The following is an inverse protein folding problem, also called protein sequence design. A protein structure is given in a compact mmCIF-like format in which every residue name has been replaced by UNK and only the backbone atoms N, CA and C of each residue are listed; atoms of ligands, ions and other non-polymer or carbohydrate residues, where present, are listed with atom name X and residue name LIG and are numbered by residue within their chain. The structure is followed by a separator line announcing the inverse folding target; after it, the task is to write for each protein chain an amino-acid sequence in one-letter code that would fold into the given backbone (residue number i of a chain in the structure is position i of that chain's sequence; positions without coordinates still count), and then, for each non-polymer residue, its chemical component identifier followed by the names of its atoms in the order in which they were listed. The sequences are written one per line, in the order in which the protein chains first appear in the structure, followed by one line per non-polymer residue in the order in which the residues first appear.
data_IF_477253165944
#
_entry.id   IF_477253165944
#
_cell.length_a   1.000
_cell.length_b   1.000
_cell.length_c   1.000
_cell.angle_alpha   90.00
_cell.angle_beta   90.00
_cell.angle_gamma   90.00
#
_symmetry.space_group_name_H-M   'P 1'
#
loop_
_entity.id
_entity.type
_entity.pdbx_description
1 polymer ?
#
# COMPACT_ATOMS: atom_id res chain seq x y z
N UNK A 1 -9.25 -12.76 10.59
CA UNK A 1 -10.10 -14.01 10.25
C UNK A 1 -9.95 -13.59 8.25
N UNK A 2 -10.81 -14.67 7.99
CA UNK A 2 -10.42 -14.55 6.24
C UNK A 2 -11.97 -14.07 5.82
N UNK A 3 -11.94 -13.63 4.96
CA UNK A 3 -13.32 -12.70 4.42
C UNK A 3 -13.26 -13.10 2.60
N UNK A 4 -13.88 -13.99 1.75
CA UNK A 4 -13.85 -14.58 0.67
C UNK A 4 -15.12 -14.28 -0.03
N UNK A 5 -15.17 -14.75 -1.20
CA UNK A 5 -16.10 -14.20 -2.57
C UNK A 5 -16.33 -15.24 -3.42
N UNK A 6 -17.50 -16.12 -3.72
CA UNK A 6 -17.88 -16.45 -4.74
C UNK A 6 -18.40 -15.75 -5.84
N UNK A 7 -18.59 -16.46 -7.49
CA UNK A 7 -18.99 -15.80 -8.34
C UNK A 7 -18.19 -14.70 -9.08
N UNK A 8 -18.91 -13.54 -9.31
CA UNK A 8 -17.96 -12.76 -9.60
C UNK A 8 -17.60 -11.77 -8.51
N UNK A 9 -16.17 -11.13 -8.78
CA UNK A 9 -15.27 -10.64 -7.86
C UNK A 9 -16.47 -9.05 -7.62
N UNK A 10 -16.83 -8.80 -6.28
CA UNK A 10 -17.76 -7.99 -5.77
C UNK A 10 -17.27 -7.60 -4.57
N UNK A 11 -16.11 -7.82 -3.87
CA UNK A 11 -16.50 -7.65 -2.23
C UNK A 11 -14.84 -7.93 -1.74
N UNK A 12 -14.36 -7.05 -0.91
CA UNK A 12 -12.64 -7.82 -0.58
C UNK A 12 -12.49 -9.13 0.37
N UNK A 13 -11.49 -9.21 0.28
CA UNK A 13 -11.28 -10.28 0.90
C UNK A 13 -9.64 -10.54 1.59
N UNK A 14 -9.47 -10.51 3.22
CA UNK A 14 -8.01 -10.54 3.44
C UNK A 14 -8.41 -11.10 5.03
N UNK A 15 -7.64 -10.49 5.90
CA UNK A 15 -7.57 -10.84 7.05
C UNK A 15 -7.74 -10.00 7.63
N UNK A 16 -8.44 -9.94 9.03
CA UNK A 16 -8.90 -8.58 9.75
C UNK A 16 -8.03 -9.05 11.42
N UNK A 17 -7.12 -7.79 11.79
CA UNK A 17 -6.56 -7.76 13.04
C UNK A 17 -7.37 -7.08 14.04
N UNK A 18 -8.02 -7.71 14.82
CA UNK A 18 -8.79 -6.30 15.66
C UNK A 18 -7.86 -5.85 16.64
N UNK A 19 -7.84 -4.53 17.06
CA UNK A 19 -7.20 -3.99 18.03
C UNK A 19 -7.70 -3.21 18.95
N UNK A 20 -8.78 -4.22 19.57
CA UNK A 20 -9.05 -3.60 20.89
C UNK A 20 -10.37 -2.28 20.47
N UNK A 21 -10.16 -1.20 21.01
CA UNK A 21 -10.79 0.32 20.90
C UNK A 21 -9.78 0.83 19.90
N UNK A 22 -8.77 0.19 19.26
CA UNK A 22 -8.29 1.38 17.91
C UNK A 22 -9.12 0.77 16.79
N UNK A 23 -8.30 1.05 15.47
CA UNK A 23 -9.19 1.21 14.02
C UNK A 23 -8.65 -0.50 13.93
N UNK A 24 -9.50 -1.60 13.38
CA UNK A 24 -9.22 -2.91 12.96
C UNK A 24 -7.74 -2.76 11.63
N UNK A 25 -7.27 -3.65 11.95
CA UNK A 25 -6.32 -3.78 10.48
C UNK A 25 -6.44 -4.58 9.64
N UNK A 26 -6.37 -4.23 8.47
CA UNK A 26 -6.79 -5.20 7.22
C UNK A 26 -5.38 -5.25 5.85
N UNK A 27 -5.59 -6.87 5.75
CA UNK A 27 -4.61 -7.09 4.97
C UNK A 27 -5.01 -8.00 4.07
N UNK A 28 -4.95 -7.26 2.38
CA UNK A 28 -5.72 -8.41 1.86
C UNK A 28 -6.09 -8.08 0.19
N UNK A 29 -7.14 -8.33 -0.13
CA UNK A 29 -7.22 -7.47 -1.58
C UNK A 29 -8.82 -6.46 -1.74
N UNK A 30 -7.81 -5.45 -2.03
CA UNK A 30 -8.93 -4.80 -1.85
C UNK A 30 -9.94 -4.21 -3.08
N UNK A 31 -11.21 -4.71 -3.07
CA UNK A 31 -11.78 -5.09 -4.25
C UNK A 31 -12.13 -3.59 -5.45
N UNK A 32 -12.61 -2.33 -4.38
CA UNK A 32 -12.11 -1.06 -5.07
C UNK A 32 -10.97 -0.43 -5.56
N UNK A 33 -10.11 -0.89 -5.32
CA UNK A 33 -8.58 -0.45 -5.40
C UNK A 33 -8.11 -1.37 -6.56
N UNK A 34 -8.37 -2.49 -6.47
CA UNK A 34 -7.90 -3.63 -7.56
C UNK A 34 -6.34 -3.64 -7.05
N UNK A 35 -6.66 -4.32 -6.03
CA UNK A 35 -5.11 -4.23 -5.35
C UNK A 35 -4.58 -4.92 -4.06
N UNK A 36 -3.64 -5.56 -3.56
CA UNK A 36 -3.54 -5.81 -1.99
C UNK A 36 -3.10 -4.72 -1.43
N UNK A 37 -4.24 -4.63 -0.42
CA UNK A 37 -3.81 -3.42 0.80
C UNK A 37 -3.58 -3.67 2.03
N UNK A 38 -2.95 -2.85 2.81
CA UNK A 38 -2.72 -2.99 4.05
C UNK A 38 -3.27 -1.62 4.67
N UNK A 39 -4.22 -1.71 5.16
CA UNK A 39 -4.68 -0.50 6.00
C UNK A 39 -5.32 -0.66 7.19
N UNK A 40 -6.39 0.32 7.52
CA UNK A 40 -7.05 0.32 8.99
C UNK A 40 -8.11 1.11 8.85
N UNK A 41 -9.48 0.48 9.54
CA UNK A 41 -10.44 0.98 9.30
C UNK A 41 -11.83 0.59 10.40
N UNK A 42 -13.04 0.71 10.47
CA UNK A 42 -13.95 0.15 11.49
C UNK A 42 -14.37 -1.00 10.93
N UNK A 43 -14.34 -1.81 9.87
CA UNK A 43 -14.67 -3.05 9.89
C UNK A 43 -14.11 -4.12 10.82
N UNK A 44 -14.43 -4.84 11.02
CA UNK A 44 -14.89 -6.33 11.68
C UNK A 44 -14.74 -7.79 10.98
N UNK A 45 -13.89 -9.10 11.54
CA UNK A 45 -14.03 -9.89 10.93
C UNK A 45 -15.24 -10.51 10.53
N UNK A 46 -16.35 -9.80 11.01
CA UNK A 46 -17.71 -10.15 10.76
C UNK A 46 -18.03 -9.37 8.95
N UNK A 47 -16.99 -8.47 9.16
CA UNK A 47 -17.67 -7.20 7.99
C UNK A 47 -17.74 -8.60 6.23
N UNK A 48 -18.12 -7.75 5.12
CA UNK A 48 -18.41 -7.95 4.31
C UNK A 48 -18.68 -7.42 2.77
N UNK A 49 -18.62 -7.26 1.64
CA UNK A 49 -18.46 -6.37 0.68
C UNK A 49 -17.35 -5.32 0.41
N UNK A 50 -17.59 -4.74 -0.47
CA UNK A 50 -16.21 -3.35 -0.32
C UNK A 50 -16.26 -2.50 1.66
N UNK A 51 -15.40 -2.70 1.80
CA UNK A 51 -14.39 -2.26 3.36
C UNK A 51 -13.88 -0.56 2.62
N UNK A 52 -14.46 0.00 4.04
CA UNK A 52 -13.55 1.63 3.70
C UNK A 52 -12.78 1.34 4.54
N UNK A 53 -11.37 1.14 3.46
CA UNK A 53 -9.88 1.02 4.27
C UNK A 53 -9.24 1.93 4.04
N UNK A 54 -8.68 2.72 4.79
CA UNK A 54 -7.34 3.50 4.80
C UNK A 54 -6.09 3.11 4.73
N UNK A 55 -5.67 3.57 3.79
CA UNK A 55 -3.96 2.77 3.58
C UNK A 55 -3.32 3.09 4.26
N UNK A 56 -2.27 2.24 5.07
CA UNK A 56 -1.15 2.23 5.95
C UNK A 56 0.29 2.13 5.38
N UNK A 57 0.88 3.00 6.09
CA UNK A 57 2.60 2.54 5.99
C UNK A 57 2.48 0.78 6.26
N UNK A 58 4.42 0.32 5.42
CA UNK A 58 4.66 -0.96 5.72
C UNK A 58 5.68 -0.62 6.24
N UNK A 59 6.05 -1.31 7.72
CA UNK A 59 7.26 -1.16 7.77
C UNK A 59 8.36 -2.57 7.60
N UNK A 60 9.21 -2.34 7.12
CA UNK A 60 10.13 -3.93 6.62
C UNK A 60 11.54 -3.06 7.12
N UNK A 61 12.37 -4.38 6.68
CA UNK A 61 13.77 -3.99 6.71
C UNK A 61 14.18 -3.99 5.29
N UNK A 62 14.17 -5.04 4.27
CA UNK A 62 14.98 -4.72 2.97
C UNK A 62 13.15 -4.90 1.82
N UNK A 63 13.27 -4.26 0.84
CA UNK A 63 11.69 -4.22 0.04
C UNK A 63 12.08 -4.72 -1.09
N UNK A 64 12.13 -5.88 -2.07
CA UNK A 64 12.86 -6.07 -3.20
C UNK A 64 11.38 -5.75 -4.40
N UNK A 65 11.65 -4.74 -5.17
CA UNK A 65 10.17 -4.83 -6.31
C UNK A 65 10.96 -4.85 -8.00
N UNK A 66 10.66 -6.16 -8.07
CA UNK A 66 10.82 -6.29 -9.44
C UNK A 66 10.04 -5.72 -10.68
N UNK A 67 11.05 -4.48 -11.68
CA UNK A 67 10.11 -4.09 -12.52
C UNK A 67 9.60 -3.07 -12.26
N UNK A 68 10.08 -1.93 -11.27
CA UNK A 68 9.13 -1.22 -10.66
C UNK A 68 8.73 -0.36 -11.21
N UNK A 69 7.79 0.44 -11.58
CA UNK A 69 6.93 1.38 -12.22
C UNK A 69 5.83 1.81 -11.47
N UNK A 70 6.63 3.42 -11.53
CA UNK A 70 5.62 4.61 -11.06
C UNK A 70 4.07 4.86 -11.87
N UNK A 71 3.72 4.55 -10.99
CA UNK A 71 2.04 4.28 -11.66
C UNK A 71 0.81 4.84 -10.86
N UNK A 72 0.56 6.14 -10.92
CA UNK A 72 -0.44 6.65 -10.45
C UNK A 72 0.37 8.15 -9.21
N UNK A 73 1.42 8.20 -9.56
CA UNK A 73 1.81 9.40 -9.57
C UNK A 73 2.28 9.73 -7.83
N UNK A 74 1.82 9.39 -6.92
CA UNK A 74 2.14 9.40 -5.21
C UNK A 74 3.98 9.64 -5.37
N UNK A 75 4.80 8.52 -5.59
CA UNK A 75 6.29 8.41 -5.48
C UNK A 75 6.44 8.58 -7.06
N UNK A 76 7.74 8.66 -7.22
CA UNK A 76 8.43 8.96 -8.46
C UNK A 76 9.47 7.86 -8.44
N UNK A 77 10.84 8.33 -8.85
CA UNK A 77 11.75 7.41 -8.89
C UNK A 77 12.63 7.47 -7.33
N UNK A 78 12.78 6.85 -7.07
CA UNK A 78 14.48 7.25 -5.99
C UNK A 78 15.57 6.66 -6.53
N UNK A 79 16.28 7.97 -6.36
CA UNK A 79 17.72 7.95 -6.44
C UNK A 79 18.39 8.19 -5.23
N UNK A 80 19.43 7.26 -5.41
CA UNK A 80 20.33 7.29 -4.48
C UNK A 80 22.22 7.78 -4.58
N UNK A 81 22.61 8.42 -4.37
CA UNK A 81 23.77 9.28 -4.69
C UNK A 81 24.26 9.89 -4.31
N UNK A 82 26.30 9.47 -3.97
CA UNK A 82 27.33 10.59 -3.09
C UNK A 82 27.01 11.91 -3.50
N UNK A 83 26.37 12.45 -5.09
CA UNK A 83 26.75 14.01 -4.91
C UNK A 83 25.10 14.34 -5.36
N UNK A 84 24.63 15.67 -5.22
CA UNK A 84 23.61 16.13 -5.32
C UNK A 84 22.63 16.48 -6.79
N UNK A 85 22.08 15.73 -7.08
CA UNK A 85 21.49 15.97 -8.31
C UNK A 85 21.73 17.23 -9.02
N UNK A 86 22.21 17.00 -10.85
CA UNK A 86 22.17 18.27 -11.48
C UNK A 86 20.68 19.13 -11.96
N UNK A 87 21.14 19.75 -12.83
CA UNK A 87 20.38 20.72 -13.06
C UNK A 87 18.55 19.56 -14.63
N UNK A 88 19.65 18.63 -15.07
CA UNK A 88 18.89 17.65 -16.21
C UNK A 88 18.72 16.78 -15.29
N UNK A 89 18.98 16.02 -14.00
CA UNK A 89 18.82 14.77 -13.61
C UNK A 89 17.63 15.11 -13.00
N UNK A 90 16.78 13.95 -13.02
CA UNK A 90 15.22 13.16 -12.56
C UNK A 90 14.42 14.38 -13.12
N UNK A 91 13.20 14.04 -12.59
CA UNK A 91 12.29 14.82 -13.02
C UNK A 91 11.25 15.31 -11.53
N UNK A 92 10.23 16.48 -11.88
CA UNK A 92 9.47 16.98 -10.65
C UNK A 92 9.12 15.83 -10.45
N UNK A 93 9.10 15.43 -9.08
CA UNK A 93 8.75 14.36 -7.57
C UNK A 93 9.26 13.68 -7.52
N UNK A 94 10.53 12.99 -8.15
CA UNK A 94 11.55 12.25 -7.70
C UNK A 94 12.09 12.54 -6.75
N UNK A 95 12.46 11.23 -6.11
CA UNK A 95 13.31 11.21 -4.77
C UNK A 95 14.58 11.14 -4.86
N UNK A 96 15.36 11.89 -4.44
CA UNK A 96 17.28 11.60 -4.61
C UNK A 96 17.16 11.24 -2.59
N UNK A 97 18.21 10.53 -2.72
CA UNK A 97 18.98 10.28 -1.30
C UNK A 97 20.27 10.65 -1.52
N UNK A 98 20.78 11.79 -1.00
CA UNK A 98 22.37 11.91 -0.89
C UNK A 98 23.02 11.23 0.22
N UNK A 99 24.00 10.68 0.08
CA UNK A 99 24.80 9.75 1.27
C UNK A 99 26.76 10.59 0.45
N UNK A 100 27.27 10.15 1.82
CA UNK A 100 28.36 10.54 1.81
C UNK A 100 29.39 9.13 2.18
#
# INVERSE_FOLDING_TARGET
KRQGNSGSASGDAGIVIERGSDANVFIGWDESADAITFGTGTFTGASSGNLTITPSAVNTGAITITNATNSGGTARNIYRSTSAPGSSDGAVGDLWILYS
#
